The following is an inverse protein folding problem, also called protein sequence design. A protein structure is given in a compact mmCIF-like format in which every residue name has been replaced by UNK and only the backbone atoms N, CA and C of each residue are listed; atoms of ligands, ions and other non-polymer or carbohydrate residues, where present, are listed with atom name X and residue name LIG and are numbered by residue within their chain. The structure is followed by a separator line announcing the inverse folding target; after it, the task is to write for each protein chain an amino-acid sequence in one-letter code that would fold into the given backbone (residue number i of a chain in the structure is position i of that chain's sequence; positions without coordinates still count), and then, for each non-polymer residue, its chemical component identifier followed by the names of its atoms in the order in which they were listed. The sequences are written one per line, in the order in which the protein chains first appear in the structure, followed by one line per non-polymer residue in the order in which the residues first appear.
data_IF_636299822444
#
_entry.id   IF_636299822444
#
_cell.length_a   1.000
_cell.length_b   1.000
_cell.length_c   1.000
_cell.angle_alpha   90.00
_cell.angle_beta   90.00
_cell.angle_gamma   90.00
#
_symmetry.space_group_name_H-M   'P 1'
#
loop_
_entity.id
_entity.type
_entity.pdbx_description
1 polymer ?
#
# COMPACT_ATOMS: atom_id res chain seq x y z
N UNK A 1 -3.10 -2.66 17.36
CA UNK A 1 -3.88 -3.17 16.30
C UNK A 1 -4.32 -1.78 15.41
N UNK A 2 -4.16 -1.92 14.23
CA UNK A 2 -3.69 -0.57 13.23
C UNK A 2 -5.65 -0.33 12.92
N UNK A 3 -6.17 1.36 13.04
CA UNK A 3 -7.61 1.12 12.54
C UNK A 3 -7.80 1.59 11.63
N UNK A 4 -8.51 1.40 10.39
CA UNK A 4 -8.80 2.08 9.55
C UNK A 4 -8.40 3.77 9.31
N UNK A 5 -9.23 4.59 11.00
CA UNK A 5 -9.37 5.70 10.98
C UNK A 5 -8.04 6.31 11.34
N UNK A 6 -7.33 5.77 11.87
CA UNK A 6 -6.08 5.98 11.79
C UNK A 6 -5.19 6.53 10.41
N UNK A 7 -5.57 6.42 9.36
CA UNK A 7 -5.60 6.25 8.40
C UNK A 7 -5.79 7.90 7.53
N UNK A 8 -4.79 8.65 7.39
CA UNK A 8 -5.37 10.02 7.07
C UNK A 8 -6.14 10.86 5.97
N UNK A 9 -5.89 9.74 4.66
CA UNK A 9 -6.43 9.39 3.74
C UNK A 9 -8.02 9.39 4.25
N UNK A 10 -8.53 8.55 5.36
CA UNK A 10 -10.21 8.17 5.90
C UNK A 10 -10.43 9.00 6.97
N UNK A 11 -9.49 9.86 7.42
CA UNK A 11 -9.90 10.42 8.56
C UNK A 11 -11.15 10.90 8.65
N UNK A 12 -11.31 11.56 7.48
CA UNK A 12 -12.24 12.53 7.72
C UNK A 12 -13.94 11.96 7.18
N UNK A 13 -13.93 10.94 7.05
CA UNK A 13 -14.88 9.75 6.72
C UNK A 13 -15.89 9.92 7.91
N UNK A 14 -17.18 10.23 7.21
CA UNK A 14 -18.28 9.53 8.02
C UNK A 14 -18.30 7.91 9.44
N UNK A 15 -19.06 7.57 9.79
CA UNK A 15 -18.27 6.49 10.12
C UNK A 15 -19.26 4.98 9.49
N UNK A 16 -20.28 5.84 8.81
CA UNK A 16 -21.02 4.96 7.57
C UNK A 16 -20.38 4.74 5.96
N UNK A 17 -19.17 5.47 5.99
CA UNK A 17 -18.61 5.34 4.95
C UNK A 17 -16.96 4.29 5.10
N UNK A 18 -16.85 4.99 6.53
CA UNK A 18 -15.81 3.47 7.34
C UNK A 18 -16.30 2.27 6.79
N UNK A 19 -17.48 2.32 7.59
CA UNK A 19 -18.22 1.23 7.48
C UNK A 19 -18.32 0.15 6.83
N UNK A 20 -18.25 0.67 5.02
CA UNK A 20 -18.32 0.01 3.57
C UNK A 20 -17.04 -0.28 3.31
N UNK A 21 -16.45 0.42 3.84
CA UNK A 21 -14.61 0.45 3.40
C UNK A 21 -14.18 -0.17 4.39
N UNK A 22 -14.79 -0.87 5.23
CA UNK A 22 -13.86 -1.93 6.33
C UNK A 22 -14.80 -3.52 5.88
N UNK A 23 -15.45 -3.58 5.55
CA UNK A 23 -16.63 -4.68 4.59
C UNK A 23 -15.51 -4.73 3.86
N UNK A 24 -14.77 -3.91 2.56
CA UNK A 24 -13.93 -4.48 1.22
C UNK A 24 -12.57 -4.70 1.03
N UNK A 25 -12.23 -4.12 3.23
CA UNK A 25 -10.21 -4.56 2.97
C UNK A 25 -10.65 -6.26 3.07
N UNK A 26 -9.32 -6.56 2.78
CA UNK A 26 -9.03 -7.62 3.39
C UNK A 26 -7.33 -7.66 3.44
N UNK A 27 -6.82 -8.75 4.43
CA UNK A 27 -4.84 -9.16 4.61
C UNK A 27 -4.87 -9.45 3.11
N UNK A 28 -3.80 -8.79 2.91
CA UNK A 28 -2.91 -10.20 2.14
C UNK A 28 -1.18 -9.84 2.07
N UNK A 29 -0.61 -10.98 2.63
CA UNK A 29 0.40 -11.67 2.94
C UNK A 29 1.46 -11.31 1.56
N UNK A 30 3.02 -10.84 1.92
CA UNK A 30 4.07 -11.46 0.96
C UNK A 30 5.29 -11.73 1.55
N UNK A 31 5.73 -13.17 1.06
CA UNK A 31 6.97 -13.24 1.50
C UNK A 31 8.26 -12.20 1.46
N UNK A 32 9.18 -12.40 1.84
CA UNK A 32 10.23 -11.23 1.15
C UNK A 32 10.57 -11.62 -0.30
N UNK A 33 11.24 -10.66 -0.73
CA UNK A 33 11.38 -10.20 -2.43
C UNK A 33 10.27 -10.76 -3.18
N UNK A 34 8.86 -10.68 -2.31
CA UNK A 34 7.63 -10.52 -3.39
C UNK A 34 7.83 -9.09 -4.01
N UNK A 35 6.87 -9.21 -4.80
CA UNK A 35 6.35 -8.03 -5.90
C UNK A 35 5.00 -7.56 -5.47
N UNK A 36 4.45 -6.75 -5.13
CA UNK A 36 3.49 -6.00 -4.77
C UNK A 36 2.55 -5.77 -5.64
N UNK A 37 3.10 -4.92 -6.64
CA UNK A 37 3.17 -5.10 -8.07
C UNK A 37 3.86 -4.31 -9.03
N UNK A 38 3.56 -4.39 -10.28
CA UNK A 38 4.60 -3.86 -11.22
C UNK A 38 3.86 -2.30 -11.47
N UNK A 39 4.95 -1.18 -12.14
CA UNK A 39 4.74 -0.41 -13.23
C UNK A 39 4.07 -0.32 -14.08
N UNK A 40 3.01 0.58 -14.45
CA UNK A 40 2.43 0.19 -15.09
C UNK A 40 0.33 -1.24 -15.39
N UNK A 41 1.25 -1.42 -13.95
CA UNK A 41 0.28 -2.21 -13.92
C UNK A 41 -1.74 -1.79 -13.73
N UNK A 42 -2.44 -2.34 -14.40
CA UNK A 42 -3.96 -1.99 -13.82
C UNK A 42 -4.37 -2.39 -12.63
N UNK A 43 -3.80 -1.29 -12.00
CA UNK A 43 -4.19 -2.04 -10.43
C UNK A 43 -5.52 -0.98 -9.50
N UNK A 44 -6.25 -1.92 -9.19
CA UNK A 44 -7.58 -1.41 -8.96
C UNK A 44 -7.64 -1.47 -7.16
N UNK A 45 -6.68 -1.78 -6.60
CA UNK A 45 -6.47 -1.66 -5.13
C UNK A 45 -5.79 -0.56 -5.08
N UNK A 46 -6.00 -0.11 -3.37
CA UNK A 46 -5.25 1.04 -3.03
C UNK A 46 -4.25 -0.44 -1.93
N UNK A 47 -3.08 -0.21 -1.55
CA UNK A 47 -2.56 -0.54 0.24
C UNK A 47 -2.28 0.00 1.00
N UNK A 48 -2.02 -0.47 1.85
CA UNK A 48 -1.79 0.36 3.25
C UNK A 48 -0.68 -0.80 3.66
N UNK A 49 0.69 -0.22 3.89
CA UNK A 49 1.41 -1.24 5.00
C UNK A 49 1.53 -1.17 6.10
N UNK A 50 0.78 -2.76 6.49
CA UNK A 50 0.44 -2.69 8.06
C UNK A 50 2.00 -3.27 8.90
N UNK A 51 3.12 -3.91 7.94
CA UNK A 51 4.04 -4.61 8.42
C UNK A 51 4.96 -4.95 7.34
N UNK A 52 6.22 -4.69 8.15
CA UNK A 52 7.33 -4.69 7.08
C UNK A 52 8.23 -3.37 6.41
N UNK A 53 8.50 -3.62 5.41
CA UNK A 53 9.23 -2.92 4.30
C UNK A 53 8.79 -3.32 3.10
N UNK A 54 8.69 -1.53 2.06
CA UNK A 54 8.41 -2.07 0.65
C UNK A 54 9.62 -1.14 -0.03
N UNK A 55 10.60 -1.25 -0.96
CA UNK A 55 11.14 -0.53 -1.51
C UNK A 55 10.26 -0.32 -3.30
N UNK A 56 10.04 0.88 -3.29
CA UNK A 56 9.49 1.67 -3.98
C UNK A 56 10.88 1.96 -5.46
N UNK A 57 10.95 1.32 -6.77
CA UNK A 57 11.96 1.88 -7.82
C UNK A 57 11.01 2.38 -9.02
N UNK A 58 11.39 2.13 -9.96
CA UNK A 58 11.30 2.47 -11.30
C UNK A 58 12.29 1.98 -12.22
N UNK A 59 11.92 1.15 -13.21
CA UNK A 59 12.59 0.62 -14.00
C UNK A 59 13.21 1.39 -15.52
N UNK A 60 13.91 2.01 -15.60
CA UNK A 60 14.79 2.99 -16.80
C UNK A 60 14.66 1.65 -18.50
N UNK A 61 14.65 2.58 -19.40
CA UNK A 61 14.53 2.00 -20.76
C UNK A 61 15.84 0.94 -20.98
N UNK A 62 16.85 1.57 -19.89
CA UNK A 62 17.96 0.99 -20.24
C UNK A 62 18.41 -0.61 -19.23
N UNK A 63 17.30 -0.77 -18.25
CA UNK A 63 17.38 -1.93 -17.36
C UNK A 63 17.31 -1.20 -16.39
N UNK A 64 18.17 0.10 -15.85
CA UNK A 64 18.80 0.13 -14.54
C UNK A 64 17.75 0.99 -13.56
N UNK A 65 17.72 0.19 -12.25
CA UNK A 65 16.47 0.20 -11.11
C UNK A 65 16.75 1.72 -10.89
N UNK A 66 15.66 2.44 -10.59
CA UNK A 66 16.01 3.89 -9.83
C UNK A 66 15.16 3.89 -8.89
N UNK A 67 15.46 4.01 -7.42
CA UNK A 67 15.25 4.17 -5.79
C UNK A 67 14.65 5.43 -6.21
N UNK A 68 13.03 5.36 -5.64
CA UNK A 68 12.53 5.92 -5.44
C UNK A 68 12.04 6.43 -3.74
N UNK A 69 11.92 5.15 -3.31
CA UNK A 69 11.24 5.55 -1.98
C UNK A 69 11.58 4.39 -0.84
N UNK A 70 11.89 4.01 -0.04
CA UNK A 70 11.52 2.96 0.96
C UNK A 70 10.50 2.88 2.00
N UNK A 71 9.23 2.46 2.02
CA UNK A 71 8.03 2.68 3.00
C UNK A 71 8.42 1.84 3.93
N UNK A 72 7.98 2.12 5.15
CA UNK A 72 8.51 0.97 6.68
C UNK A 72 7.38 1.42 7.01
N UNK A 73 6.61 0.10 7.59
CA UNK A 73 5.64 0.04 8.30
C UNK A 73 5.53 0.63 10.20
N UNK A 74 4.62 1.62 10.04
CA UNK A 74 3.30 1.81 9.69
C UNK A 74 3.76 2.99 8.72
N UNK A 75 3.64 2.98 7.24
CA UNK A 75 3.37 4.05 6.81
C UNK A 75 2.34 3.89 5.80
N UNK A 76 2.12 5.49 5.80
CA UNK A 76 0.98 5.17 4.95
C UNK A 76 1.37 5.90 3.22
#
# INVERSE_FOLDING_TARGET
MYRIEDVPIFSNLSPSSLSKIKDKLYIKEYSKDSIVFYEGDFNRYLYILLEGKVKLYKTTPKGNQIHINRLIAPSL
#
